data_IF_053528997581
#
_entry.id   IF_053528997581
#
_cell.length_a   1.000
_cell.length_b   1.000
_cell.length_c   1.000
_cell.angle_alpha   90.00
_cell.angle_beta   90.00
_cell.angle_gamma   90.00
#
_symmetry.space_group_name_H-M   'P 1'
#
loop_
_entity.id
_entity.type
_entity.pdbx_description
1 polymer ?
#
# COMPACT_ATOMS: atom_id res chain seq x y z
N UNK A 1 19.73 25.83 -5.74
CA UNK A 1 19.22 24.51 -5.91
C UNK A 1 17.98 24.27 -6.52
N UNK A 2 18.15 23.17 -7.23
CA UNK A 2 16.48 22.96 -7.61
C UNK A 2 16.54 21.61 -7.68
N UNK A 3 14.89 21.31 -7.87
CA UNK A 3 13.80 20.08 -7.31
C UNK A 3 13.35 19.53 -8.22
N UNK A 4 13.12 18.36 -8.59
CA UNK A 4 11.60 17.51 -9.72
C UNK A 4 11.09 17.14 -8.49
N UNK A 5 9.91 17.76 -8.70
CA UNK A 5 8.25 17.17 -7.90
C UNK A 5 7.71 16.48 -8.75
N UNK A 6 6.56 16.18 -8.23
CA UNK A 6 5.36 15.27 -8.73
C UNK A 6 3.96 15.95 -8.10
N UNK A 7 3.38 16.71 -8.87
CA UNK A 7 2.21 17.06 -8.10
C UNK A 7 0.70 16.42 -7.68
N UNK A 8 0.63 16.54 -6.05
CA UNK A 8 -0.88 16.41 -5.68
C UNK A 8 -1.89 17.80 -5.99
N UNK A 9 -3.03 17.20 -5.96
CA UNK A 9 -3.96 17.64 -5.92
C UNK A 9 -5.55 17.94 -4.90
N UNK A 10 -5.99 19.34 -4.59
CA UNK A 10 -7.14 18.58 -3.73
C UNK A 10 -8.09 18.24 -5.10
N UNK A 11 -9.22 17.72 -4.47
CA UNK A 11 -10.21 17.39 -5.58
C UNK A 11 -10.90 18.11 -6.28
N UNK A 12 -11.18 19.56 -5.68
CA UNK A 12 -11.56 21.13 -5.90
C UNK A 12 -11.01 21.75 -6.91
N UNK A 13 -9.38 21.00 -7.55
CA UNK A 13 -8.18 21.42 -8.45
C UNK A 13 -8.50 20.83 -9.52
N UNK A 14 -8.99 19.51 -9.55
CA UNK A 14 -9.14 19.15 -10.82
C UNK A 14 -9.94 18.78 -11.60
N UNK A 15 -9.33 19.56 -12.70
CA UNK A 15 -10.60 19.69 -13.89
C UNK A 15 -10.87 18.22 -14.53
N UNK A 16 -12.08 18.25 -14.67
CA UNK A 16 -12.58 16.75 -14.59
C UNK A 16 -13.28 17.29 -16.29
N UNK A 17 -13.16 16.34 -17.50
CA UNK A 17 -14.57 16.00 -18.73
C UNK A 17 -15.75 16.32 -18.57
N UNK A 18 -16.04 15.39 -17.37
CA UNK A 18 -17.98 15.25 -17.40
C UNK A 18 -18.34 16.62 -16.75
N UNK A 19 -19.61 16.70 -17.66
CA UNK A 19 -20.40 17.86 -17.49
C UNK A 19 -21.28 18.29 -16.26
N UNK A 20 -21.56 16.10 -15.09
CA UNK A 20 -22.03 16.63 -14.02
C UNK A 20 -20.93 16.17 -13.06
N UNK A 21 -19.72 17.06 -13.14
CA UNK A 21 -18.16 17.55 -11.88
C UNK A 21 -19.04 17.12 -10.78
N UNK A 22 -19.79 17.83 -10.32
CA UNK A 22 -20.46 17.72 -9.14
C UNK A 22 -20.80 16.29 -8.49
N UNK A 23 -21.68 16.32 -8.95
CA UNK A 23 -22.53 14.54 -9.29
C UNK A 23 -20.78 13.47 -8.87
N UNK A 24 -19.94 13.38 -9.82
CA UNK A 24 -19.20 12.83 -9.43
C UNK A 24 -17.95 12.98 -8.65
N UNK A 25 -17.95 13.97 -8.27
CA UNK A 25 -17.35 14.76 -7.06
C UNK A 25 -18.23 13.88 -5.35
N UNK A 26 -19.45 14.39 -5.56
CA UNK A 26 -20.22 13.64 -4.41
C UNK A 26 -20.05 12.01 -4.11
N UNK A 27 -20.10 11.26 -5.58
CA UNK A 27 -19.75 10.23 -5.62
C UNK A 27 -18.86 9.69 -5.04
N UNK A 28 -17.72 10.03 -5.20
CA UNK A 28 -16.23 9.89 -4.75
C UNK A 28 -16.33 10.15 -3.34
N UNK A 29 -17.30 10.72 -2.60
CA UNK A 29 -17.17 11.06 -0.85
C UNK A 29 -15.68 11.59 -0.61
N UNK A 30 -15.33 12.58 -1.02
CA UNK A 30 -13.91 12.83 -0.70
C UNK A 30 -13.56 13.80 0.64
N UNK A 31 -12.36 13.02 1.57
CA UNK A 31 -12.19 13.94 2.73
C UNK A 31 -11.24 14.87 2.68
N UNK A 32 -11.23 15.80 3.29
CA UNK A 32 -10.78 17.61 3.07
C UNK A 32 -9.38 17.28 3.28
N UNK A 33 -8.39 15.96 4.03
CA UNK A 33 -7.09 15.72 3.85
C UNK A 33 -7.08 14.48 2.34
N UNK A 34 -7.69 14.25 2.13
CA UNK A 34 -7.84 13.64 0.67
C UNK A 34 -7.04 14.29 -0.20
N UNK A 35 -5.71 13.61 -0.92
CA UNK A 35 -4.81 14.38 -2.02
C UNK A 35 -4.82 13.28 -3.32
N UNK A 36 -5.17 13.73 -4.31
CA UNK A 36 -5.44 13.30 -5.53
C UNK A 36 -3.66 13.48 -6.08
N UNK A 37 -2.69 12.14 -6.57
CA UNK A 37 -1.67 11.74 -7.14
C UNK A 37 -1.56 12.38 -7.98
N UNK A 38 -0.82 12.66 -8.95
CA UNK A 38 -0.63 12.72 -10.26
C UNK A 38 0.52 12.61 -11.38
N UNK A 39 0.80 12.50 -12.57
CA UNK A 39 2.46 12.38 -12.78
C UNK A 39 2.98 13.34 -13.63
N UNK A 40 1.80 14.66 -13.28
CA UNK A 40 2.37 16.33 -13.24
C UNK A 40 4.02 16.20 -13.27
N UNK A 41 5.01 16.36 -13.65
CA UNK A 41 6.05 16.65 -13.10
C UNK A 41 6.69 17.75 -13.24
N UNK A 42 7.22 18.81 -12.41
CA UNK A 42 8.11 19.98 -12.82
C UNK A 42 9.12 20.09 -12.22
N UNK A 43 9.78 20.81 -12.23
CA UNK A 43 11.23 21.58 -11.70
C UNK A 43 10.76 22.39 -10.51
N UNK A 44 11.42 22.98 -9.45
CA UNK A 44 11.12 24.06 -8.52
C UNK A 44 11.92 24.66 -7.51
N UNK A 45 12.59 25.96 -6.91
CA UNK A 45 13.60 26.33 -7.12
C UNK A 45 13.33 25.38 -4.97
N UNK A 46 14.18 25.21 -4.39
CA UNK A 46 14.58 24.72 -3.16
C UNK A 46 14.11 25.49 -2.30
N UNK A 47 14.33 27.23 -2.76
CA UNK A 47 14.09 28.38 -1.56
C UNK A 47 12.26 28.41 -1.99
N UNK A 48 11.77 27.49 -2.47
CA UNK A 48 9.75 27.95 -2.52
C UNK A 48 9.06 26.87 -1.92
N UNK A 49 10.02 26.17 -1.17
CA UNK A 49 9.38 25.17 -0.16
C UNK A 49 9.33 25.52 0.92
N UNK A 50 8.54 25.55 1.44
CA UNK A 50 8.10 26.35 3.00
C UNK A 50 8.03 25.03 3.98
N UNK A 51 7.75 24.13 3.46
CA UNK A 51 7.66 22.82 4.98
C UNK A 51 7.53 21.38 4.31
N UNK A 52 7.59 20.55 4.80
CA UNK A 52 7.34 19.09 4.56
C UNK A 52 5.86 18.50 5.28
N UNK A 53 5.45 17.58 4.33
CA UNK A 53 3.89 17.06 4.64
C UNK A 53 3.98 15.80 4.58
N UNK A 54 3.26 14.95 4.87
CA UNK A 54 2.99 13.81 4.78
C UNK A 54 1.89 12.99 3.88
N UNK A 55 2.36 12.33 3.25
CA UNK A 55 1.11 11.58 2.28
C UNK A 55 0.89 10.33 2.62
N UNK A 56 0.26 9.77 3.54
CA UNK A 56 -0.31 8.34 3.59
C UNK A 56 -0.69 7.44 2.54
N UNK A 57 -0.74 6.33 2.69
CA UNK A 57 -2.14 5.29 2.22
C UNK A 57 -3.16 5.62 3.19
N UNK A 58 -4.49 5.03 2.61
CA UNK A 58 -5.46 5.42 3.21
C UNK A 58 -5.19 4.42 4.92
N UNK A 59 -4.91 3.01 4.59
CA UNK A 59 -4.71 2.59 5.77
C UNK A 59 -3.46 3.02 6.60
N UNK A 60 -2.34 3.49 6.44
CA UNK A 60 -1.38 4.07 7.60
C UNK A 60 -2.13 5.84 7.96
N UNK A 61 -3.07 6.15 6.99
CA UNK A 61 -3.72 7.76 7.99
C UNK A 61 -4.83 7.09 8.88
N UNK A 62 -5.83 5.84 8.31
CA UNK A 62 -6.63 5.66 9.47
C UNK A 62 -6.59 4.84 10.44
N UNK A 63 -4.74 4.33 10.78
CA UNK A 63 -3.93 3.81 12.06
C UNK A 63 -3.17 5.05 12.63
N UNK A 64 -2.68 6.20 11.97
CA UNK A 64 -2.40 7.49 12.33
C UNK A 64 -3.39 8.17 13.38
N UNK A 65 -4.37 8.66 12.83
CA UNK A 65 -5.94 8.73 13.52
C UNK A 65 -6.11 8.26 14.53
N UNK A 66 -6.50 6.96 14.71
CA UNK A 66 -6.93 5.99 15.46
C UNK A 66 -5.80 6.17 16.89
N UNK A 67 -4.69 5.93 16.62
CA UNK A 67 -3.70 6.27 17.42
C UNK A 67 -3.58 7.73 18.34
N UNK A 68 -3.50 8.82 17.10
CA UNK A 68 -3.50 10.16 18.01
C UNK A 68 -4.81 10.38 18.98
N UNK A 69 -6.06 9.47 18.14
CA UNK A 69 -7.26 10.07 19.03
C UNK A 69 -6.96 8.97 20.63
N UNK A 70 -6.67 7.67 20.37
CA UNK A 70 -6.51 7.19 21.60
C UNK A 70 -5.83 7.99 22.67
N UNK A 71 -4.73 8.65 22.35
CA UNK A 71 -3.54 9.29 23.12
C UNK A 71 -4.05 10.71 24.07
N UNK A 72 -5.63 11.10 23.58
CA UNK A 72 -6.18 11.98 23.83
C UNK A 72 -7.06 11.18 24.62
N UNK A 73 -7.28 9.86 25.15
CA UNK A 73 -8.35 9.81 25.61
C UNK A 73 -7.59 9.47 27.32
N UNK A 74 -8.64 9.48 28.30
CA UNK A 74 -8.20 9.36 29.88
C UNK A 74 -7.56 7.80 29.80
N UNK A 75 -6.82 8.09 30.83
CA UNK A 75 -5.99 7.18 30.98
C UNK A 75 -6.83 5.64 31.44
N UNK A 76 -8.01 6.01 32.06
CA UNK A 76 -9.15 4.68 32.59
C UNK A 76 -9.66 4.05 31.07
N UNK A 77 -9.55 4.89 30.11
CA UNK A 77 -10.08 4.46 28.52
C UNK A 77 -9.12 3.71 27.68
N UNK A 78 -7.99 3.82 27.58
CA UNK A 78 -6.99 3.79 27.09
C UNK A 78 -6.47 1.82 27.36
N UNK A 79 -6.85 1.14 28.40
CA UNK A 79 -6.28 0.01 28.88
C UNK A 79 -6.96 -0.51 28.07
N UNK A 80 -7.99 -0.93 27.36
CA UNK A 80 -8.94 -2.07 26.03
C UNK A 80 -7.78 -1.59 24.77
N UNK A 81 -7.25 -1.07 24.37
CA UNK A 81 -6.93 -0.42 23.14
C UNK A 81 -5.59 -0.76 22.59
N UNK A 82 -4.60 -1.21 23.31
CA UNK A 82 -3.18 -1.82 23.15
C UNK A 82 -3.06 -3.55 22.79
N UNK A 83 -4.67 -4.51 23.34
CA UNK A 83 -5.12 -5.23 22.82
C UNK A 83 -5.43 -5.49 21.31
N UNK A 84 -6.30 -4.65 20.86
CA UNK A 84 -7.05 -4.12 19.56
C UNK A 84 -6.48 -3.51 18.82
N UNK A 85 -5.45 -3.16 18.84
CA UNK A 85 -4.49 -2.31 17.97
C UNK A 85 -2.90 -2.07 18.42
N UNK A 86 -2.30 -3.15 17.83
CA UNK A 86 -0.29 -3.16 18.20
C UNK A 86 -0.13 -1.58 17.31
N UNK A 87 0.63 -0.70 18.27
CA UNK A 87 0.82 0.46 17.74
C UNK A 87 1.48 -0.27 16.57
N UNK A 88 1.41 0.48 15.67
CA UNK A 88 2.23 0.23 14.05
C UNK A 88 3.41 -0.34 14.29
N UNK A 89 3.20 -1.97 14.18
CA UNK A 89 4.61 -2.74 14.66
C UNK A 89 5.83 -1.87 14.68
N UNK A 90 6.83 -2.30 15.04
CA UNK A 90 8.05 -2.12 15.79
C UNK A 90 9.06 -2.31 14.45
N UNK A 91 8.50 -3.74 13.38
CA UNK A 91 8.95 -4.21 12.31
C UNK A 91 8.28 -3.83 10.98
N UNK A 92 7.33 -2.60 10.96
CA UNK A 92 6.72 -2.50 9.61
C UNK A 92 8.21 -1.61 9.18
N UNK A 93 7.99 -2.07 7.31
CA UNK A 93 9.09 -1.29 7.15
C UNK A 93 9.05 -0.02 6.41
N UNK A 94 8.06 0.50 6.84
CA UNK A 94 8.13 1.91 6.26
C UNK A 94 7.93 3.21 7.50
N UNK A 95 8.19 2.19 8.77
CA UNK A 95 7.46 3.19 10.18
C UNK A 95 8.34 4.33 10.50
N UNK A 96 9.91 4.25 9.75
CA UNK A 96 10.59 5.52 9.32
C UNK A 96 10.04 6.59 8.68
N UNK A 97 9.52 6.30 8.09
CA UNK A 97 8.46 7.27 7.35
C UNK A 97 7.20 7.76 7.20
N UNK A 98 6.77 7.22 8.37
CA UNK A 98 5.10 7.85 9.06
C UNK A 98 5.76 8.59 10.20
N UNK A 99 4.49 9.96 9.82
CA UNK A 99 4.73 10.63 10.91
C UNK A 99 4.79 10.22 12.69
N UNK A 100 5.48 11.15 13.38
CA UNK A 100 5.42 10.57 14.59
C UNK A 100 3.94 11.48 15.12
N UNK A 101 4.16 10.76 16.89
CA UNK A 101 3.09 11.17 17.79
C UNK A 101 3.28 13.13 17.87
N UNK A 102 4.07 13.55 17.58
CA UNK A 102 3.96 14.96 17.73
C UNK A 102 3.73 15.83 16.33
N UNK A 103 3.73 14.91 15.33
CA UNK A 103 3.57 15.90 13.81
C UNK A 103 2.02 15.74 13.92
N UNK A 104 1.91 17.46 13.65
CA UNK A 104 0.60 18.32 13.77
C UNK A 104 -0.39 17.73 12.51
N UNK A 105 -1.26 17.51 12.82
CA UNK A 105 -2.37 16.52 11.69
C UNK A 105 -2.36 17.65 10.12
N UNK A 106 -2.00 19.28 10.76
CA UNK A 106 -2.36 19.79 9.34
C UNK A 106 -1.60 19.42 8.42
N UNK A 107 -0.53 18.34 8.76
CA UNK A 107 0.92 18.65 7.90
C UNK A 107 0.17 16.50 7.41
N UNK A 108 -0.62 16.35 7.52
CA UNK A 108 -0.99 14.47 7.57
C UNK A 108 -2.45 14.41 6.65
N UNK A 109 -1.76 14.20 5.37
CA UNK A 109 -2.31 13.96 4.23
C UNK A 109 -2.87 12.32 3.93
N UNK A 110 -3.69 11.97 3.06
CA UNK A 110 -3.53 10.62 2.63
C UNK A 110 -4.02 10.92 1.31
N UNK A 111 -4.00 9.63 0.73
CA UNK A 111 -4.23 9.25 -1.16
C UNK A 111 -4.49 7.67 -1.52
N UNK A 112 -5.79 7.59 -2.01
CA UNK A 112 -5.98 6.81 -2.31
C UNK A 112 -6.28 6.78 -4.06
N UNK A 113 -6.53 7.63 -5.06
CA UNK A 113 -7.24 8.17 -6.18
C UNK A 113 -5.84 9.15 -6.66
N UNK A 114 -5.85 8.70 -8.35
CA UNK A 114 -4.62 9.21 -9.17
C UNK A 114 -5.82 10.03 -10.17
N UNK A 115 -5.16 11.45 -10.57
CA UNK A 115 -5.43 12.14 -11.61
C UNK A 115 -4.58 12.38 -12.74
N UNK A 116 -5.42 11.94 -13.76
CA UNK A 116 -4.88 11.74 -15.27
C UNK A 116 -5.54 13.33 -15.90
N UNK A 117 -4.36 14.17 -16.11
CA UNK A 117 -4.42 15.58 -16.79
C UNK A 117 -5.57 15.28 -17.91
N UNK A 118 -4.13 14.68 -18.93
CA UNK A 118 -4.75 14.07 -20.03
C UNK A 118 -5.95 13.56 -20.27
N UNK A 119 -6.85 12.59 -19.43
CA UNK A 119 -7.85 12.39 -19.71
C UNK A 119 -8.68 13.10 -18.51
N UNK A 120 -8.56 14.31 -17.88
CA UNK A 120 -9.43 15.07 -17.39
C UNK A 120 -10.48 14.22 -16.08
N UNK A 121 -9.68 13.35 -15.98
CA UNK A 121 -10.07 11.70 -14.45
C UNK A 121 -9.42 11.32 -13.52
N UNK A 122 -10.44 11.01 -12.30
CA UNK A 122 -10.02 10.61 -11.24
C UNK A 122 -10.20 9.26 -11.21
N UNK A 123 -9.17 8.30 -11.00
CA UNK A 123 -9.32 6.96 -10.76
C UNK A 123 -8.63 6.52 -9.57
N UNK A 124 -9.74 5.13 -8.97
CA UNK A 124 -9.25 4.53 -7.90
C UNK A 124 -8.20 3.25 -8.39
N UNK A 125 -7.23 3.26 -6.94
CA UNK A 125 -6.20 1.84 -7.29
C UNK A 125 -4.97 2.36 -8.10
N UNK A 126 -3.94 1.90 -8.05
CA UNK A 126 -2.85 2.00 -8.42
C UNK A 126 -3.03 1.50 -10.09
N UNK A 127 -2.19 1.93 -10.82
CA UNK A 127 -2.52 1.55 -12.31
C UNK A 127 -1.33 -0.19 -11.86
N UNK A 128 -1.63 -0.98 -12.15
CA UNK A 128 -1.18 -2.02 -12.13
C UNK A 128 -0.42 -2.23 -13.40
N UNK A 129 0.67 -1.94 -13.41
CA UNK A 129 1.70 -2.50 -14.46
C UNK A 129 0.96 -3.69 -15.15
N UNK A 130 0.65 -3.84 -16.19
CA UNK A 130 -0.15 -4.97 -17.43
C UNK A 130 1.46 -5.73 -17.18
N UNK A 131 1.40 -6.40 -16.45
CA UNK A 131 2.30 -7.93 -16.65
C UNK A 131 2.48 -7.95 -17.88
N UNK A 132 3.30 -7.92 -18.30
CA UNK A 132 3.17 -8.58 -19.85
C UNK A 132 3.45 -9.75 -20.12
N UNK A 133 1.88 -10.25 -20.21
CA UNK A 133 1.89 -11.67 -19.98
C UNK A 133 2.77 -12.26 -21.22
N UNK A 134 3.98 -12.44 -21.03
CA UNK A 134 5.32 -13.49 -21.41
C UNK A 134 4.24 -14.83 -20.44
N UNK A 135 3.84 -15.37 -22.12
CA UNK A 135 3.01 -16.57 -22.35
C UNK A 135 3.66 -17.94 -22.00
N UNK A 136 4.10 -18.11 -20.80
CA UNK A 136 4.61 -19.77 -20.21
C UNK A 136 3.98 -20.56 -21.34
N UNK A 137 5.01 -20.52 -22.46
CA UNK A 137 4.41 -21.72 -23.43
C UNK A 137 5.04 -22.78 -22.04
N UNK A 138 3.81 -24.11 -21.86
CA UNK A 138 4.20 -25.38 -21.59
C UNK A 138 4.92 -25.76 -22.30
N UNK A 139 6.45 -26.22 -21.42
CA UNK A 139 7.29 -27.44 -22.16
C UNK A 139 7.11 -28.80 -21.04
N UNK A 140 6.16 -29.33 -21.55
CA UNK A 140 6.14 -30.77 -21.07
C UNK A 140 7.82 -31.31 -21.84
N UNK A 141 8.14 -31.74 -20.47
CA UNK A 141 9.14 -32.77 -20.91
C UNK A 141 8.58 -33.69 -20.18
N UNK A 142 7.75 -34.72 -20.75
CA UNK A 142 8.09 -36.26 -21.48
C UNK A 142 9.30 -37.25 -20.16
N UNK A 143 8.23 -37.82 -19.93
CA UNK A 143 8.49 -39.61 -19.26
C UNK A 143 9.71 -39.99 -20.11
N UNK A 144 10.55 -40.59 -19.36
CA UNK A 144 11.93 -41.37 -19.63
C UNK A 144 11.53 -42.91 -18.66
N UNK A 145 11.01 -43.87 -19.35
CA UNK A 145 10.57 -44.72 -18.93
C UNK A 145 11.81 -45.66 -19.45
N UNK A 146 12.61 -46.65 -18.93
CA UNK A 146 13.42 -48.07 -19.55
C UNK A 146 14.54 -48.27 -18.06
N UNK A 147 14.67 -49.27 -17.64
CA UNK A 147 14.05 -50.60 -17.98
C UNK A 147 15.04 -51.35 -16.38
N UNK A 148 14.18 -52.21 -15.98
CA UNK A 148 14.62 -53.46 -14.73
C UNK A 148 15.89 -54.38 -15.51
N UNK A 149 16.70 -55.01 -14.59
CA UNK A 149 16.57 -55.95 -14.30
C UNK A 149 16.21 -56.75 -12.97
N UNK A 150 15.69 -57.89 -12.68
CA UNK A 150 15.40 -58.39 -11.07
C UNK A 150 16.48 -59.91 -11.28
N UNK A 151 16.83 -59.14 -10.11
CA UNK A 151 17.46 -60.79 -9.25
C UNK A 151 17.15 -60.28 -8.13
N UNK A 152 16.09 -61.23 -6.98
CA UNK A 152 15.58 -62.49 -6.52
C UNK A 152 16.41 -62.87 -4.90
N UNK A 153 15.76 -63.50 -4.45
CA UNK A 153 15.85 -64.43 -3.01
C UNK A 153 15.45 -63.61 -1.87
N UNK A 154 14.57 -63.89 -0.99
CA UNK A 154 14.73 -64.63 0.25
C UNK A 154 15.21 -64.02 1.35
N UNK A 155 15.36 -63.61 2.33
CA UNK A 155 14.72 -64.51 3.58
C UNK A 155 14.46 -64.12 4.87
N UNK A 156 12.73 -64.63 5.11
CA UNK A 156 13.52 -64.39 6.52
C UNK A 156 13.34 -64.20 7.80
N UNK A 157 12.48 -63.49 8.74
CA UNK A 157 12.43 -63.50 10.04
C UNK A 157 13.55 -63.71 11.15
N UNK A 158 13.58 -62.47 12.31
CA UNK A 158 13.09 -62.84 13.02
C UNK A 158 13.08 -61.75 14.16
N UNK A 159 12.00 -61.42 15.21
CA UNK A 159 11.64 -60.50 16.79
C UNK A 159 13.12 -60.14 17.19
N UNK A 160 12.91 -58.91 17.60
CA UNK A 160 13.03 -58.65 19.12
C UNK A 160 14.15 -58.95 20.10
N UNK A 161 14.22 -57.81 20.92
CA UNK A 161 14.68 -57.75 22.39
C UNK A 161 15.27 -56.18 22.48
N UNK A 162 14.61 -55.30 23.29
CA UNK A 162 15.04 -54.51 24.39
C UNK A 162 14.33 -55.24 25.45
N UNK A 163 14.96 -54.97 27.22
CA UNK A 163 15.98 -55.07 27.22
C UNK A 163 16.88 -56.15 27.90
#
# INVERSE_FOLDING_TARGET
>A
MCANVLWYYKYKQCVLKDENREEVLQNYNFDERELVASKHMDTISCDSIQSHAFVLTFSEYCRYFAETKYDVLPPSCQARCKELWPRGEDNYPRRRYLPHEDTPQDFVFFCRKYYSINRKAISSGLPVPKATRRSRRHRKQRSITHLLPVEDSDDSENRSQTP
#
